data_IF_682500850780
#
_entry.id   IF_682500850780
#
_cell.length_a   1.000
_cell.length_b   1.000
_cell.length_c   1.000
_cell.angle_alpha   90.00
_cell.angle_beta   90.00
_cell.angle_gamma   90.00
#
_symmetry.space_group_name_H-M   'P 1'
#
loop_
_entity.id
_entity.type
_entity.pdbx_description
1 polymer ?
#
# COMPACT_ATOMS: atom_id res chain seq x y z
N UNK A 1 -20.69 -9.90 -17.21
CA UNK A 1 -20.91 -10.16 -15.30
C UNK A 1 -20.50 -8.72 -14.49
N UNK A 2 -20.79 -8.04 -13.77
CA UNK A 2 -20.38 -7.39 -12.97
C UNK A 2 -19.19 -7.99 -12.20
N UNK A 3 -17.87 -6.79 -11.71
CA UNK A 3 -16.98 -7.41 -10.64
C UNK A 3 -17.80 -6.96 -9.20
N UNK A 4 -17.23 -7.75 -8.12
CA UNK A 4 -17.56 -7.70 -7.12
C UNK A 4 -16.55 -7.50 -6.00
N UNK A 5 -15.92 -7.58 -6.13
CA UNK A 5 -14.16 -7.32 -5.31
C UNK A 5 -13.64 -6.98 -6.21
N UNK A 6 -12.74 -6.17 -5.75
CA UNK A 6 -11.50 -4.93 -6.80
C UNK A 6 -10.52 -4.89 -5.85
N UNK A 7 -9.13 -5.47 -5.87
CA UNK A 7 -8.03 -5.37 -4.98
C UNK A 7 -6.89 -4.45 -5.77
N UNK A 8 -6.67 -3.13 -5.22
CA UNK A 8 -5.89 -2.27 -5.70
C UNK A 8 -4.78 -2.57 -5.13
N UNK A 9 -3.43 -3.03 -5.64
CA UNK A 9 -2.01 -2.35 -4.95
C UNK A 9 -1.75 -0.88 -4.58
N UNK A 10 -1.41 -0.72 -3.38
CA UNK A 10 -0.84 0.78 -3.16
C UNK A 10 1.17 0.85 -2.76
N UNK A 11 1.37 1.39 -3.33
CA UNK A 11 3.09 1.80 -3.22
C UNK A 11 3.15 3.35 -2.83
N UNK A 12 4.69 3.44 -2.69
CA UNK A 12 4.65 5.02 -2.63
C UNK A 12 5.74 5.80 -4.31
N UNK A 13 5.19 4.79 -5.16
CA UNK A 13 5.09 5.79 -6.35
C UNK A 13 4.35 6.46 -6.76
N UNK A 14 4.38 7.80 -7.80
CA UNK A 14 3.92 8.52 -8.10
C UNK A 14 3.11 8.49 -8.96
N UNK A 15 2.24 7.00 -9.30
CA UNK A 15 1.41 6.75 -9.66
C UNK A 15 0.00 5.94 -9.27
N UNK A 16 0.47 5.72 -7.58
CA UNK A 16 -0.30 5.22 -6.93
C UNK A 16 -1.88 5.96 -6.83
N UNK A 17 -2.01 7.21 -6.62
CA UNK A 17 -3.07 8.15 -6.83
C UNK A 17 -3.88 7.78 -7.80
N UNK A 18 -2.98 7.66 -9.02
CA UNK A 18 -4.22 7.57 -10.09
C UNK A 18 -4.52 6.33 -10.43
N UNK A 19 -4.14 4.83 -10.42
CA UNK A 19 -4.73 3.84 -9.88
C UNK A 19 -5.94 3.83 -8.83
N UNK A 20 -5.31 3.95 -7.85
CA UNK A 20 -6.49 4.87 -6.55
C UNK A 20 -7.79 5.19 -7.32
N UNK A 21 -7.63 6.21 -7.75
CA UNK A 21 -8.67 6.92 -8.71
C UNK A 21 -9.71 5.91 -9.87
N UNK A 22 -8.72 5.36 -10.57
CA UNK A 22 -9.18 4.37 -11.49
C UNK A 22 -10.29 3.30 -10.78
N UNK A 23 -9.68 2.27 -9.57
CA UNK A 23 -10.15 1.62 -9.03
C UNK A 23 -11.92 1.75 -7.82
N UNK A 24 -11.34 3.08 -7.61
CA UNK A 24 -12.46 3.49 -7.16
C UNK A 24 -13.77 3.90 -8.23
N UNK A 25 -13.37 4.89 -9.50
CA UNK A 25 -14.23 4.73 -10.04
C UNK A 25 -14.85 3.05 -10.80
N UNK A 26 -14.43 2.12 -10.57
CA UNK A 26 -14.69 1.15 -11.33
C UNK A 26 -15.36 0.37 -10.18
N UNK A 27 -15.10 0.44 -9.01
CA UNK A 27 -15.61 -0.23 -7.87
C UNK A 27 -17.23 0.60 -7.78
N UNK A 28 -17.50 2.10 -7.82
CA UNK A 28 -18.69 2.46 -8.36
C UNK A 28 -18.99 2.13 -8.97
N UNK A 29 -18.63 2.14 -10.61
CA UNK A 29 -19.60 1.47 -11.88
C UNK A 29 -19.91 0.07 -11.53
N UNK A 30 -19.73 -0.87 -10.96
CA UNK A 30 -20.01 -2.27 -10.48
C UNK A 30 -20.72 -2.72 -9.59
N UNK A 31 -20.83 -1.38 -8.17
CA UNK A 31 -21.27 -1.79 -6.97
C UNK A 31 -20.72 -3.00 -6.78
N UNK A 32 -18.97 -2.71 -6.79
CA UNK A 32 -18.16 -3.80 -6.03
C UNK A 32 -17.17 -3.32 -4.38
N UNK A 33 -17.12 -3.67 -3.97
CA UNK A 33 -16.03 -3.56 -2.84
C UNK A 33 -14.36 -3.15 -3.14
N UNK A 34 -14.12 -2.44 -2.68
CA UNK A 34 -12.85 -2.07 -3.22
C UNK A 34 -11.82 -2.26 -1.58
N UNK A 35 -10.77 -2.88 -2.02
CA UNK A 35 -9.66 -3.39 -0.81
C UNK A 35 -8.49 -2.68 -1.56
N UNK A 36 -8.16 -2.08 -0.91
CA UNK A 36 -6.52 -1.72 -1.11
C UNK A 36 -5.42 -2.21 -0.33
N UNK A 37 -4.16 -2.69 -0.73
CA UNK A 37 -3.06 -3.57 -0.10
C UNK A 37 -1.92 -2.48 -0.50
N UNK A 38 -1.29 -2.42 0.54
CA UNK A 38 0.08 -2.37 1.05
C UNK A 38 0.89 -2.92 1.42
N UNK A 39 1.99 -3.49 0.77
CA UNK A 39 2.71 -4.43 0.99
C UNK A 39 4.15 -3.43 1.41
N UNK A 40 4.50 -3.78 2.60
CA UNK A 40 5.91 -3.16 3.32
C UNK A 40 6.93 -3.69 3.24
N UNK A 41 7.44 -3.83 1.92
CA UNK A 41 8.90 -4.26 1.58
C UNK A 41 9.46 -4.89 2.89
N UNK A 42 10.05 -5.92 3.29
CA UNK A 42 11.09 -6.19 3.77
C UNK A 42 12.27 -6.76 3.05
N UNK A 43 13.53 -5.75 3.15
CA UNK A 43 14.08 -4.89 2.57
C UNK A 43 15.08 -7.23 2.64
N UNK A 44 15.54 -7.62 1.43
CA UNK A 44 16.00 -8.79 1.94
C UNK A 44 18.07 -8.49 2.02
N UNK A 45 18.11 -8.84 3.13
CA UNK A 45 19.09 -8.43 4.02
C UNK A 45 20.04 -9.47 3.40
N UNK A 46 19.96 -9.89 3.10
CA UNK A 46 20.54 -11.01 2.01
C UNK A 46 22.04 -10.94 2.10
N UNK A 47 22.61 -9.99 1.79
CA UNK A 47 24.33 -9.38 1.42
C UNK A 47 25.07 -8.65 3.14
N UNK A 48 24.09 -8.28 3.91
CA UNK A 48 24.58 -7.72 5.04
C UNK A 48 24.20 -8.25 6.35
N UNK A 49 25.01 -8.87 7.19
CA UNK A 49 24.47 -9.30 7.79
C UNK A 49 23.99 -7.86 9.52
N UNK A 50 22.82 -8.47 10.18
CA UNK A 50 22.73 -6.79 10.98
C UNK A 50 24.03 -6.74 11.59
N UNK A 51 25.52 -7.47 12.09
CA UNK A 51 26.67 -7.25 12.10
C UNK A 51 26.82 -5.88 11.65
N UNK A 52 26.62 -5.94 10.03
CA UNK A 52 27.29 -5.05 9.08
C UNK A 52 26.27 -3.70 8.53
N UNK A 53 25.08 -3.80 9.36
CA UNK A 53 24.27 -2.68 9.26
C UNK A 53 24.02 -2.39 10.66
N UNK A 54 24.65 -0.89 10.69
CA UNK A 54 24.54 -0.77 12.49
C UNK A 54 22.91 -0.34 12.69
N UNK A 55 22.26 -0.31 13.86
CA UNK A 55 21.24 -0.13 14.76
C UNK A 55 20.30 0.84 14.21
N UNK A 56 20.92 2.12 13.69
CA UNK A 56 20.68 3.66 13.56
C UNK A 56 19.76 3.24 11.87
N UNK A 57 20.65 2.97 11.05
CA UNK A 57 20.18 2.28 9.55
C UNK A 57 19.22 1.13 9.72
N UNK A 58 19.13 0.43 10.75
CA UNK A 58 17.69 -0.37 10.63
C UNK A 58 16.60 0.43 10.96
N UNK A 59 16.89 1.12 11.98
CA UNK A 59 15.11 1.92 12.37
C UNK A 59 15.24 2.84 11.53
N UNK A 60 15.83 3.86 11.00
CA UNK A 60 15.71 4.38 9.75
C UNK A 60 14.97 4.06 8.80
N UNK A 61 15.06 2.80 8.33
CA UNK A 61 14.34 2.12 7.50
C UNK A 61 13.43 1.72 7.86
N UNK A 62 13.41 1.20 9.00
CA UNK A 62 11.92 0.74 9.40
C UNK A 62 10.54 1.82 9.80
N UNK A 63 11.42 3.15 9.90
CA UNK A 63 10.58 4.44 10.34
C UNK A 63 10.52 4.47 9.27
N UNK A 64 10.96 4.51 8.32
CA UNK A 64 10.87 4.99 6.59
C UNK A 64 9.81 4.16 6.29
N UNK A 65 9.55 2.75 6.09
CA UNK A 65 8.88 2.08 5.98
C UNK A 65 7.49 2.45 6.54
N UNK A 66 7.20 2.32 7.24
CA UNK A 66 5.76 2.92 8.60
C UNK A 66 5.26 4.20 7.98
N UNK A 67 6.31 5.35 7.74
CA UNK A 67 5.66 6.37 7.34
C UNK A 67 5.15 6.48 5.96
N UNK A 68 5.76 6.02 5.47
CA UNK A 68 5.37 5.48 3.79
C UNK A 68 4.10 5.18 3.46
N UNK A 69 3.87 3.13 4.40
CA UNK A 69 2.75 3.13 4.66
C UNK A 69 1.54 3.78 5.01
N UNK A 70 1.51 4.66 5.97
CA UNK A 70 0.37 5.58 6.86
C UNK A 70 0.41 6.71 5.69
N UNK A 71 1.28 7.73 5.04
CA UNK A 71 1.02 8.39 3.81
C UNK A 71 0.09 7.68 2.26
N UNK A 72 0.74 6.37 2.69
CA UNK A 72 -0.80 6.15 1.69
C UNK A 72 -1.66 5.59 1.99
N UNK A 73 -1.88 5.22 3.47
CA UNK A 73 -3.04 5.33 3.85
C UNK A 73 -4.25 6.60 4.60
N UNK A 74 -3.74 7.34 4.39
CA UNK A 74 -4.55 8.76 4.28
C UNK A 74 -4.89 8.81 3.13
N UNK A 75 -3.79 8.61 2.00
CA UNK A 75 -4.27 9.14 0.89
C UNK A 75 -5.37 7.97 0.42
N UNK A 76 -5.50 6.76 0.76
CA UNK A 76 -6.67 5.87 0.86
C UNK A 76 -8.13 6.48 1.21
N UNK A 77 -7.82 7.15 2.62
CA UNK A 77 -9.01 7.33 4.05
C UNK A 77 -9.80 8.39 2.92
N UNK A 78 -9.04 9.66 2.58
CA UNK A 78 -9.08 10.64 1.71
C UNK A 78 -9.81 10.38 0.44
N UNK A 79 -9.45 9.79 -0.59
CA UNK A 79 -10.07 9.32 -1.73
C UNK A 79 -11.28 8.58 -1.32
N UNK A 80 -11.52 7.82 -0.79
CA UNK A 80 -12.43 7.38 -0.07
C UNK A 80 -13.92 7.81 0.71
N UNK A 81 -12.85 8.57 1.04
CA UNK A 81 -14.17 9.65 1.73
C UNK A 81 -14.66 10.77 1.27
N UNK A 82 -14.05 11.26 0.03
CA UNK A 82 -14.15 11.85 -0.94
C UNK A 82 -15.31 11.45 -2.02
N UNK A 83 -15.23 10.34 -2.99
CA UNK A 83 -15.55 9.06 -3.02
C UNK A 83 -16.72 8.68 -2.64
N UNK A 84 -17.41 9.09 -1.39
CA UNK A 84 -18.77 8.52 -0.54
C UNK A 84 -18.82 7.35 -0.45
N UNK A 85 -17.59 6.38 -0.70
CA UNK A 85 -17.37 4.59 -0.55
C UNK A 85 -16.82 4.23 0.07
N UNK A 86 -17.42 2.99 0.98
CA UNK A 86 -16.79 1.96 2.16
C UNK A 86 -15.84 1.65 1.42
N UNK A 87 -14.69 1.26 1.74
CA UNK A 87 -13.56 0.42 1.12
C UNK A 87 -12.43 0.04 2.56
N UNK A 88 -11.76 -1.26 1.89
CA UNK A 88 -11.06 -1.76 3.08
C UNK A 88 -9.57 -1.60 2.66
N UNK A 89 -9.09 -1.32 3.83
CA UNK A 89 -7.69 -1.42 4.10
C UNK A 89 -6.48 -2.65 4.54
N UNK A 90 -5.90 -3.31 3.58
CA UNK A 90 -4.75 -4.11 4.35
C UNK A 90 -3.53 -3.76 4.07
N UNK A 91 -2.75 -4.08 5.01
CA UNK A 91 -1.21 -4.21 4.99
C UNK A 91 -0.75 -5.28 5.14
N UNK A 92 0.28 -5.80 4.49
CA UNK A 92 0.94 -7.11 4.57
C UNK A 92 2.27 -6.51 4.65
N UNK A 93 3.13 -7.91 5.34
CA UNK A 93 4.64 -7.68 5.08
C UNK A 93 4.93 -8.63 3.97
N UNK A 94 6.34 -8.45 3.06
CA UNK A 94 6.58 -9.50 2.19
C UNK A 94 8.06 -9.21 1.61
N UNK A 95 8.98 -9.99 1.38
CA UNK A 95 9.58 -10.57 1.02
C UNK A 95 9.76 -9.74 -0.24
N UNK A 96 10.59 -8.79 -1.53
CA UNK A 96 10.84 -8.60 -2.55
C UNK A 96 11.48 -9.57 -2.89
N UNK A 97 10.73 -10.19 -4.10
CA UNK A 97 11.28 -11.57 -4.55
C UNK A 97 12.31 -10.60 -5.58
N UNK A 98 14.03 -11.53 -5.62
CA UNK A 98 14.98 -10.92 -6.29
C UNK A 98 14.57 -10.83 -7.67
#
# INVERSE_FOLDING_TARGET
>A
MALKDILVHLDSSPAAPSRLDFAISLARKHDAHLTALYVVAIAPIHQYTEADLGPELIEAHDKFMRESAARAKELFDDKMQKAGLAGEWRQAEGAVPE
#
